data_IF_084471589904
#
_entry.id   IF_084471589904
#
_cell.length_a   1.000
_cell.length_b   1.000
_cell.length_c   1.000
_cell.angle_alpha   90.00
_cell.angle_beta   90.00
_cell.angle_gamma   90.00
#
_symmetry.space_group_name_H-M   'P 1'
#
loop_
_entity.id
_entity.type
_entity.pdbx_description
1 polymer ?
#
# COMPACT_ATOMS: atom_id res chain seq x y z
N UNK A 1 32.11 23.79 19.05
CA UNK A 1 32.02 22.27 18.38
C UNK A 1 31.23 21.34 19.65
N UNK A 2 30.11 20.81 18.65
CA UNK A 2 29.36 20.02 19.13
C UNK A 2 28.16 19.84 18.28
N UNK A 3 28.23 19.77 16.65
CA UNK A 3 27.26 19.15 16.50
C UNK A 3 27.40 17.59 16.05
N UNK A 4 26.59 16.52 16.94
CA UNK A 4 26.04 15.43 16.97
C UNK A 4 25.10 15.75 16.52
N UNK A 5 24.65 15.27 15.49
CA UNK A 5 23.68 14.71 14.15
C UNK A 5 23.85 13.96 13.79
N UNK A 6 23.99 12.81 14.76
CA UNK A 6 24.04 11.02 14.58
C UNK A 6 23.05 11.18 13.27
N UNK A 7 23.81 11.00 12.17
CA UNK A 7 22.37 10.27 11.36
C UNK A 7 21.78 9.03 11.56
N UNK A 8 20.91 9.02 12.57
CA UNK A 8 20.22 7.90 12.56
C UNK A 8 19.52 6.66 11.87
N UNK A 9 20.46 5.84 11.81
CA UNK A 9 20.10 4.71 10.64
C UNK A 9 18.49 4.57 10.91
N UNK A 10 17.53 3.94 9.46
CA UNK A 10 16.22 3.78 9.29
C UNK A 10 16.16 2.73 10.37
N UNK A 11 15.00 2.62 11.36
CA UNK A 11 14.72 1.80 12.30
C UNK A 11 13.28 1.08 11.56
N UNK A 12 13.65 -0.49 11.19
CA UNK A 12 12.26 -1.43 10.92
C UNK A 12 11.55 -1.10 11.89
N UNK A 13 10.06 -0.62 11.11
CA UNK A 13 8.37 -0.63 11.97
C UNK A 13 7.72 -2.20 12.16
N UNK A 14 8.15 -3.32 11.05
CA UNK A 14 7.63 -4.37 10.81
C UNK A 14 8.87 -5.44 10.72
N UNK A 15 7.93 -7.07 11.25
CA UNK A 15 9.11 -8.02 10.77
C UNK A 15 10.12 -8.03 9.49
N UNK A 16 10.74 -9.10 9.34
CA UNK A 16 11.49 -9.22 8.09
C UNK A 16 10.08 -9.44 7.21
N UNK A 17 10.38 -9.72 6.00
CA UNK A 17 9.62 -9.87 5.20
C UNK A 17 8.92 -11.06 4.76
N UNK A 18 10.03 -12.23 5.02
CA UNK A 18 9.23 -13.25 5.08
C UNK A 18 9.04 -13.77 6.74
N UNK A 19 8.71 -12.99 7.54
CA UNK A 19 7.61 -13.07 8.76
C UNK A 19 6.92 -12.16 8.54
N UNK A 20 6.55 -12.11 7.39
CA UNK A 20 5.32 -11.07 7.83
C UNK A 20 4.02 -11.58 7.07
N UNK A 21 3.11 -11.56 7.39
CA UNK A 21 1.37 -12.25 7.10
C UNK A 21 1.32 -11.52 5.73
N UNK A 22 1.21 -12.80 4.84
CA UNK A 22 1.30 -12.66 3.45
C UNK A 22 -0.03 -13.80 2.80
N UNK A 23 -0.50 -13.32 1.90
CA UNK A 23 -1.54 -13.94 1.07
C UNK A 23 -1.72 -12.98 -0.16
N UNK A 24 -0.74 -13.94 -1.55
CA UNK A 24 -0.94 -13.44 -2.76
C UNK A 24 -2.28 -13.17 -3.55
N UNK A 25 -2.12 -11.72 -4.19
CA UNK A 25 -3.71 -10.87 -4.16
C UNK A 25 -4.34 -10.36 -2.99
N UNK A 26 -3.83 -10.63 -2.38
CA UNK A 26 -5.02 -9.90 -0.98
C UNK A 26 -4.18 -8.82 -0.59
N UNK A 27 -3.44 -7.57 -1.19
CA UNK A 27 -2.56 -6.74 -0.84
C UNK A 27 -3.47 -6.18 0.47
N UNK A 28 -4.62 -5.76 0.08
CA UNK A 28 -5.30 -4.77 0.84
C UNK A 28 -5.56 -5.60 2.53
N UNK A 29 -5.41 -7.11 2.99
CA UNK A 29 -5.58 -7.48 3.95
C UNK A 29 -3.55 -7.62 4.48
N UNK A 30 -2.96 -8.14 3.80
CA UNK A 30 -1.52 -7.78 4.49
C UNK A 30 -1.05 -6.36 4.14
N UNK A 31 -1.46 -5.33 4.02
CA UNK A 31 -1.20 -4.06 4.67
C UNK A 31 -2.05 -3.39 5.79
N UNK A 32 -3.21 -3.88 5.60
CA UNK A 32 -3.63 -4.37 7.36
C UNK A 32 -3.29 -5.07 8.22
N UNK A 33 -2.54 -6.06 8.06
CA UNK A 33 -2.10 -6.70 8.93
C UNK A 33 -0.54 -5.86 9.68
N UNK A 34 -0.12 -5.54 8.47
CA UNK A 34 1.03 -4.56 9.10
C UNK A 34 0.70 -3.50 9.71
N UNK A 35 -0.44 -2.55 9.58
CA UNK A 35 -0.44 -1.42 10.23
C UNK A 35 -1.32 -2.27 11.83
N UNK A 36 -1.98 -3.40 11.34
CA UNK A 36 -2.30 -4.12 13.28
C UNK A 36 -0.99 -4.27 14.02
N UNK A 37 0.25 -4.88 13.29
CA UNK A 37 1.10 -5.07 14.44
C UNK A 37 1.71 -3.92 14.16
N UNK A 38 1.93 -2.73 13.54
CA UNK A 38 2.63 -1.45 14.21
C UNK A 38 1.75 -0.75 15.25
N UNK A 39 0.52 -1.55 15.15
CA UNK A 39 -0.44 -0.73 16.62
C UNK A 39 -0.17 -1.59 18.17
N UNK A 40 0.16 -2.70 17.79
CA UNK A 40 0.35 -3.46 18.71
C UNK A 40 1.40 -3.10 19.62
N UNK A 41 2.78 -3.35 18.63
CA UNK A 41 3.65 -2.98 19.62
C UNK A 41 4.48 -1.91 19.97
N UNK A 42 3.57 -0.71 19.62
CA UNK A 42 3.88 0.44 19.97
C UNK A 42 4.96 1.58 20.09
N UNK A 43 5.82 0.69 19.08
CA UNK A 43 7.75 1.27 19.30
C UNK A 43 7.53 2.40 18.34
N UNK A 44 6.27 2.55 17.28
CA UNK A 44 7.24 3.90 16.43
C UNK A 44 5.26 4.31 16.63
N UNK A 45 4.94 5.65 15.98
CA UNK A 45 4.23 6.45 15.76
C UNK A 45 3.34 5.83 15.07
N UNK A 46 2.21 5.01 15.08
CA UNK A 46 1.25 4.72 13.96
C UNK A 46 0.82 5.88 13.37
N UNK A 47 0.96 7.28 13.45
CA UNK A 47 0.12 8.61 12.90
C UNK A 47 0.94 8.68 11.80
N UNK A 48 2.00 8.31 11.62
CA UNK A 48 2.85 8.57 10.90
C UNK A 48 2.74 7.51 9.82
N UNK A 49 1.91 6.57 9.88
CA UNK A 49 1.74 5.11 8.80
C UNK A 49 0.81 5.41 8.45
N UNK A 50 0.53 5.24 6.80
CA UNK A 50 -0.22 5.30 5.83
C UNK A 50 -0.42 3.83 5.31
N UNK A 51 -2.03 3.57 4.92
CA UNK A 51 -2.01 2.72 3.41
C UNK A 51 -2.45 3.09 2.41
N UNK A 52 -1.80 2.63 1.44
CA UNK A 52 -1.91 3.03 -0.04
C UNK A 52 -2.32 2.66 -0.57
N UNK A 53 -3.97 2.92 -1.29
CA UNK A 53 -4.22 2.02 -2.16
C UNK A 53 -3.49 2.77 -3.79
N UNK A 54 -3.42 1.88 -4.43
CA UNK A 54 -3.06 2.74 -5.69
C UNK A 54 -3.56 1.55 -6.78
N UNK A 55 -4.66 2.63 -7.82
CA UNK A 55 -5.50 2.36 -8.61
C UNK A 55 -6.11 3.24 -9.50
N UNK A 56 -6.80 3.29 -10.39
CA UNK A 56 -7.59 4.64 -11.46
C UNK A 56 -8.71 4.22 -12.17
N UNK A 57 -9.57 5.01 -12.51
CA UNK A 57 -10.92 4.87 -12.92
C UNK A 57 -11.08 3.63 -14.10
N UNK A 58 -9.77 3.25 -14.21
CA UNK A 58 -9.87 1.47 -15.85
C UNK A 58 -9.76 0.71 -14.60
N UNK A 59 -9.19 0.96 -13.43
CA UNK A 59 -8.43 -0.17 -12.41
C UNK A 59 -7.39 -0.89 -13.67
N UNK A 60 -6.29 -0.10 -14.22
CA UNK A 60 -5.37 -0.56 -15.12
C UNK A 60 -3.93 0.74 -14.75
N UNK A 61 -3.31 -0.49 -14.21
CA UNK A 61 -2.48 0.46 -13.47
C UNK A 61 -0.85 -0.26 -13.32
N UNK A 62 -0.26 -0.07 -14.26
CA UNK A 62 1.64 -1.02 -14.30
C UNK A 62 2.23 -0.44 -13.18
N UNK A 63 3.12 -1.57 -12.13
CA UNK A 63 3.79 -1.43 -11.25
C UNK A 63 5.00 -2.39 -11.80
N UNK A 64 6.29 -1.94 -11.62
CA UNK A 64 7.46 -2.73 -12.13
C UNK A 64 7.99 -3.02 -11.03
N UNK A 65 9.05 -3.96 -11.04
CA UNK A 65 9.54 -4.65 -9.84
C UNK A 65 8.57 -4.94 -8.62
N UNK A 66 7.53 -6.16 -9.33
CA UNK A 66 6.55 -6.97 -8.31
C UNK A 66 7.53 -8.16 -9.04
N UNK A 67 6.84 -9.15 -7.99
CA UNK A 67 7.16 -10.43 -7.92
C UNK A 67 6.62 -11.52 -8.72
N UNK A 68 5.54 -11.31 -9.09
CA UNK A 68 4.50 -11.24 -10.56
C UNK A 68 5.01 -10.99 -11.98
N UNK A 69 6.33 -9.96 -11.61
CA UNK A 69 6.69 -9.66 -13.45
C UNK A 69 7.50 -10.71 -13.99
N UNK A 70 7.10 -10.05 -15.22
CA UNK A 70 7.89 -11.19 -15.96
C UNK A 70 9.42 -10.53 -16.70
N UNK A 71 10.03 -10.63 -16.44
CA UNK A 71 11.06 -9.91 -16.44
C UNK A 71 11.17 -8.37 -16.26
N UNK A 72 11.62 -7.58 -17.51
CA UNK A 72 11.14 -5.96 -16.76
C UNK A 72 10.36 -5.32 -17.22
N UNK A 73 9.09 -6.38 -17.51
CA UNK A 73 7.46 -5.35 -17.40
C UNK A 73 6.98 -5.74 -16.27
N UNK A 74 6.07 -4.56 -16.66
CA UNK A 74 5.63 -4.45 -15.18
C UNK A 74 4.14 -5.66 -15.18
N UNK A 75 3.46 -5.51 -13.63
CA UNK A 75 2.59 -6.34 -13.81
C UNK A 75 1.14 -4.75 -13.87
N UNK A 76 0.10 -5.40 -14.13
CA UNK A 76 -1.35 -4.63 -14.40
C UNK A 76 -1.66 -4.88 -13.74
N UNK A 77 -2.03 -3.86 -12.75
CA UNK A 77 -3.04 -4.64 -11.11
C UNK A 77 -4.12 -3.94 -11.69
N UNK A 78 -5.32 -4.46 -10.88
CA UNK A 78 -6.89 -3.53 -11.03
C UNK A 78 -6.38 -2.36 -9.62
N UNK A 79 -6.18 -2.95 -8.76
CA UNK A 79 -5.72 -2.39 -7.62
C UNK A 79 -4.81 -2.34 -6.71
N UNK A 80 -3.72 -2.32 -5.58
CA UNK A 80 -2.28 -2.60 -5.15
C UNK A 80 -2.34 -1.84 -4.16
N UNK A 81 -2.12 -2.37 -2.81
CA UNK A 81 -2.22 -1.69 -1.46
C UNK A 81 -0.69 -1.93 -1.17
N UNK A 82 -0.01 -0.85 -0.66
CA UNK A 82 1.25 -0.86 -0.14
C UNK A 82 1.22 0.00 1.26
N UNK A 83 2.03 -0.18 2.00
CA UNK A 83 2.31 0.72 3.54
C UNK A 83 3.44 1.76 3.26
N UNK A 84 3.15 2.86 3.47
CA UNK A 84 3.98 4.20 3.78
C UNK A 84 4.25 4.83 5.20
N UNK A 85 5.30 4.90 5.34
CA UNK A 85 5.88 5.28 6.80
C UNK A 85 6.66 6.65 6.32
N UNK A 86 5.82 7.70 6.61
CA UNK A 86 6.48 9.00 6.44
C UNK A 86 7.67 9.46 7.84
N UNK A 87 8.46 9.09 8.04
CA UNK A 87 9.37 8.92 9.43
C UNK A 87 10.08 9.85 9.65
N UNK A 88 10.91 11.12 8.30
CA UNK A 88 11.07 12.28 8.51
C UNK A 88 11.16 12.78 7.58
N UNK A 89 11.05 14.49 7.75
CA UNK A 89 11.06 15.29 6.63
C UNK A 89 11.50 14.53 5.59
N UNK A 90 11.38 14.84 4.16
CA UNK A 90 12.20 14.08 3.13
C UNK A 90 12.72 12.70 3.23
N UNK A 91 12.08 12.04 4.08
CA UNK A 91 12.64 10.63 4.47
C UNK A 91 11.22 9.74 4.38
N UNK A 92 10.87 9.21 3.30
CA UNK A 92 9.72 7.97 3.82
C UNK A 92 9.79 6.97 3.06
N UNK A 93 9.87 5.56 3.65
CA UNK A 93 9.36 4.71 3.20
C UNK A 93 7.96 3.72 3.02
N UNK A 94 8.27 2.53 1.83
CA UNK A 94 7.28 1.73 1.31
C UNK A 94 7.76 0.23 1.92
N UNK A 95 6.64 0.24 2.35
CA UNK A 95 6.49 -1.74 2.31
C UNK A 95 5.60 -2.00 1.41
N UNK A 96 6.18 -2.96 0.57
CA UNK A 96 5.64 -3.88 -0.28
C UNK A 96 5.76 -5.21 -0.32
N UNK A 97 4.79 -5.66 -0.12
CA UNK A 97 5.00 -7.71 0.29
C UNK A 97 5.23 -8.15 -1.36
N UNK A 98 4.87 -7.39 -2.34
CA UNK A 98 4.66 -8.45 -3.60
C UNK A 98 6.03 -7.41 -4.27
N UNK A 99 6.71 -6.28 -3.95
CA UNK A 99 8.05 -6.23 -4.56
C UNK A 99 9.21 -6.96 -4.74
N UNK A 100 10.16 -6.53 -5.47
CA UNK A 100 11.10 -7.60 -5.30
C UNK A 100 12.57 -6.11 -4.79
N UNK A 101 12.38 -5.08 -4.88
CA UNK A 101 13.17 -3.91 -4.16
C UNK A 101 12.89 -4.70 -2.30
N UNK A 102 13.57 -3.45 -1.94
CA UNK A 102 14.55 -4.05 -0.72
C UNK A 102 13.18 -3.45 0.17
N UNK A 103 12.68 -4.34 0.77
CA UNK A 103 11.62 -4.27 2.25
C UNK A 103 12.20 -3.76 3.47
N UNK A 104 11.67 -2.57 3.59
CA UNK A 104 11.02 -1.33 3.49
C UNK A 104 12.07 -0.89 2.02
N UNK A 105 11.69 -0.62 1.15
CA UNK A 105 11.98 0.62 0.14
C UNK A 105 12.01 1.92 0.47
N UNK A 106 13.12 2.87 0.57
CA UNK A 106 13.02 4.59 -0.02
C UNK A 106 11.97 4.59 -0.69
N UNK A 107 11.08 5.83 -0.09
CA UNK A 107 9.98 6.34 -1.38
C UNK A 107 10.67 6.90 -2.60
N UNK A 108 11.95 7.27 -2.57
CA UNK A 108 12.84 8.02 -4.02
C UNK A 108 12.97 6.99 -4.82
N UNK A 109 13.28 5.63 -3.96
CA UNK A 109 13.69 4.80 -5.12
C UNK A 109 12.72 3.39 -5.78
N UNK A 110 11.45 3.49 -4.56
CA UNK A 110 10.19 2.94 -5.20
C UNK A 110 9.68 3.91 -6.11
N UNK A 111 9.87 4.83 -6.31
CA UNK A 111 9.07 5.71 -7.21
C UNK A 111 9.93 5.86 -8.57
N UNK A 112 11.29 5.66 -8.46
CA UNK A 112 12.03 5.49 -9.27
C UNK A 112 12.10 4.33 -9.96
N UNK A 113 12.04 3.28 -9.84
CA UNK A 113 12.11 1.77 -10.31
C UNK A 113 10.79 1.15 -10.33
N UNK A 114 9.70 1.53 -9.54
CA UNK A 114 8.48 0.49 -9.14
C UNK A 114 7.51 1.62 -9.85
N UNK A 115 7.31 2.61 -9.51
CA UNK A 115 6.13 3.54 -9.85
C UNK A 115 6.91 3.98 -11.57
N UNK A 116 7.82 4.37 -11.66
CA UNK A 116 8.14 5.31 -12.89
C UNK A 116 7.42 6.62 -13.29
N UNK A 117 7.69 7.45 -13.64
CA UNK A 117 7.07 8.40 -14.54
C UNK A 117 5.77 8.40 -15.88
N UNK A 118 4.28 8.48 -15.05
CA UNK A 118 3.67 8.82 -15.77
C UNK A 118 3.16 9.18 -17.07
N UNK A 119 4.35 10.01 -17.50
CA UNK A 119 4.76 11.25 -18.22
C UNK A 119 5.02 10.45 -19.57
N UNK A 120 5.37 8.94 -19.68
CA UNK A 120 5.55 8.16 -20.63
C UNK A 120 4.76 6.92 -20.74
N UNK A 121 3.46 7.05 -20.07
CA UNK A 121 2.43 6.01 -20.15
C UNK A 121 1.22 6.59 -20.90
N UNK A 122 0.23 5.95 -21.58
CA UNK A 122 -0.86 6.71 -21.67
C UNK A 122 -1.90 7.21 -20.71
N UNK A 123 -2.31 8.25 -20.46
CA UNK A 123 -3.09 8.37 -19.91
C UNK A 123 -4.31 7.73 -18.70
N UNK A 124 -4.83 6.58 -19.40
CA UNK A 124 -5.50 5.21 -19.04
C UNK A 124 -5.15 4.63 -17.99
N UNK A 125 -3.26 4.81 -17.77
CA UNK A 125 -2.89 4.05 -17.15
C UNK A 125 -2.18 5.28 -16.16
N UNK A 126 -2.72 6.42 -15.83
CA UNK A 126 -1.79 6.99 -14.88
C UNK A 126 -2.64 6.32 -13.46
N UNK A 127 -1.53 6.37 -12.68
CA UNK A 127 -1.77 6.07 -11.12
C UNK A 127 -2.22 7.36 -10.41
N UNK A 128 -3.41 7.13 -9.35
CA UNK A 128 -3.68 7.89 -8.27
C UNK A 128 -3.59 7.09 -7.39
N UNK A 129 -3.21 7.62 -6.44
CA UNK A 129 -2.81 7.38 -4.89
C UNK A 129 -3.53 7.75 -3.69
N UNK A 130 -5.16 6.98 -2.53
CA UNK A 130 -5.20 6.79 -2.09
C UNK A 130 -4.61 6.54 -0.70
N UNK A 131 -4.13 7.55 -0.14
CA UNK A 131 -3.50 7.86 1.46
C UNK A 131 -4.11 7.96 2.31
N UNK A 132 -4.57 6.88 3.15
CA UNK A 132 -5.38 6.27 4.35
C UNK A 132 -4.70 6.21 5.76
N UNK A 133 -4.59 7.45 7.03
CA UNK A 133 -4.03 6.79 7.94
C UNK A 133 -4.57 5.77 8.35
N UNK A 134 -3.47 4.68 8.87
CA UNK A 134 -3.62 3.75 9.49
C UNK A 134 -4.10 2.75 10.45
N UNK A 135 -4.28 4.13 11.49
CA UNK A 135 -5.52 4.02 12.57
C UNK A 135 -6.88 3.78 12.00
N UNK A 136 -7.25 5.13 10.83
CA UNK A 136 -8.53 4.84 9.89
C UNK A 136 -8.68 3.44 9.25
N UNK A 137 -7.94 3.51 8.78
CA UNK A 137 -7.49 1.90 7.68
C UNK A 137 -7.84 1.18 8.62
N UNK A 138 -7.75 1.06 10.10
CA UNK A 138 -7.57 -0.16 10.77
C UNK A 138 -9.11 -0.42 11.07
N UNK A 139 -9.89 1.23 11.49
CA UNK A 139 -11.06 1.05 12.33
C UNK A 139 -11.84 0.97 11.13
N UNK A 140 -11.59 0.95 9.82
CA UNK A 140 -13.33 1.51 8.57
C UNK A 140 -12.93 0.52 7.97
N UNK A 141 -12.01 -0.38 7.65
CA UNK A 141 -11.68 -1.14 6.69
C UNK A 141 -12.36 -2.53 6.79
N UNK A 142 -13.17 -2.87 5.74
CA UNK A 142 -14.05 -4.70 5.49
C UNK A 142 -14.03 -5.07 4.70
N UNK A 143 -13.62 -6.20 4.00
CA UNK A 143 -13.73 -7.12 3.36
C UNK A 143 -14.19 -8.67 3.48
N UNK A 144 -15.18 -8.56 3.25
CA UNK A 144 -15.73 -10.22 3.39
C UNK A 144 -15.41 -10.94 1.94
N UNK A 145 -13.97 -10.84 0.91
CA UNK A 145 -13.31 -11.60 -0.08
C UNK A 145 -14.22 -12.08 -0.89
N UNK A 146 -15.43 -11.56 -1.18
CA UNK A 146 -16.51 -11.47 -2.20
C UNK A 146 -15.87 -11.51 -3.52
N UNK A 147 -15.44 -10.27 -3.64
CA UNK A 147 -14.45 -10.35 -5.00
C UNK A 147 -13.27 -11.14 -5.55
N UNK A 148 -12.84 -11.78 -4.54
CA UNK A 148 -11.85 -13.00 -5.19
C UNK A 148 -12.83 -14.33 -5.26
N UNK A 149 -14.08 -14.34 -5.08
CA UNK A 149 -14.84 -15.15 -6.15
C UNK A 149 -15.23 -15.08 -7.54
N UNK A 150 -15.47 -16.24 -8.02
CA UNK A 150 -16.12 -16.09 -9.31
C UNK A 150 -17.23 -16.15 -8.88
N UNK A 151 -17.89 -16.38 -10.76
CA UNK A 151 -19.86 -16.83 -10.55
C UNK A 151 -20.10 -17.56 -10.18
N UNK A 152 -19.05 -19.00 -9.92
CA UNK A 152 -19.85 -20.11 -9.26
C UNK A 152 -19.30 -19.95 -7.56
N UNK A 153 -18.92 -18.91 -7.16
CA UNK A 153 -18.81 -19.10 -5.61
C UNK A 153 -17.20 -19.57 -5.61
N UNK A 154 -16.67 -19.88 -6.13
CA UNK A 154 -14.94 -20.78 -6.29
C UNK A 154 -13.90 -19.30 -6.07
N UNK A 155 -13.06 -19.76 -5.52
CA UNK A 155 -11.99 -18.79 -4.82
C UNK A 155 -10.83 -18.39 -6.21
N UNK A 156 -10.57 -17.31 -6.74
CA UNK A 156 -9.86 -16.93 -8.13
C UNK A 156 -8.55 -17.57 -7.28
N UNK A 157 -7.95 -17.16 -6.08
CA UNK A 157 -6.73 -17.41 -5.39
C UNK A 157 -7.09 -17.79 -3.48
N UNK A 158 -6.13 -19.10 -3.45
CA UNK A 158 -6.59 -19.32 -1.54
C UNK A 158 -7.33 -18.29 -0.99
N UNK A 159 -7.82 -17.94 -0.27
CA UNK A 159 -8.17 -17.04 0.44
C UNK A 159 -7.03 -16.37 2.08
N UNK A 160 -6.95 -15.77 2.83
CA UNK A 160 -6.33 -16.39 4.11
C UNK A 160 -6.75 -16.80 5.24
N UNK A 161 -6.27 -17.59 5.92
CA UNK A 161 -6.49 -18.70 7.02
C UNK A 161 -7.41 -17.99 7.76
N UNK A 162 -7.18 -16.97 8.34
CA UNK A 162 -8.04 -15.97 8.96
C UNK A 162 -9.25 -15.70 9.13
N UNK A 163 -9.78 -15.42 10.08
CA UNK A 163 -11.52 -14.82 9.61
C UNK A 163 -11.21 -13.41 8.73
N UNK A 164 -12.74 -12.95 7.89
CA UNK A 164 -12.58 -11.87 7.26
C UNK A 164 -12.36 -10.74 7.92
N UNK A 165 -11.60 -9.68 7.43
CA UNK A 165 -11.47 -8.19 8.50
C UNK A 165 -13.10 -7.33 8.03
N UNK A 166 -13.90 -7.47 9.32
CA UNK A 166 -14.92 -6.85 9.30
C UNK A 166 -15.17 -5.72 10.28
N UNK A 167 -15.92 -4.48 10.55
CA UNK A 167 -16.53 -3.56 11.29
C UNK A 167 -17.65 -3.87 11.76
N UNK A 168 -17.78 -3.15 12.89
CA UNK A 168 -19.90 -2.89 13.39
C UNK A 168 -20.34 -2.30 11.95
N UNK A 169 -19.85 -1.77 11.47
CA UNK A 169 -20.64 -0.72 10.37
C UNK A 169 -20.24 -1.28 8.79
N UNK A 170 -19.73 -2.13 8.47
CA UNK A 170 -19.60 -2.62 7.69
C UNK A 170 -18.85 -4.41 7.29
N UNK A 171 -19.33 -5.16 6.83
CA UNK A 171 -18.56 -6.50 6.22
C UNK A 171 -18.15 -6.30 5.04
N UNK A 172 -17.94 -5.38 3.74
CA UNK A 172 -17.47 -5.06 2.27
C UNK A 172 -17.89 -3.47 2.57
N UNK A 173 -16.42 -3.10 2.51
CA UNK A 173 -16.37 -1.30 2.06
C UNK A 173 -14.98 -1.14 0.97
N UNK A 174 -14.59 -2.47 0.23
CA UNK A 174 -13.29 -2.53 -0.36
C UNK A 174 -13.37 -1.59 -1.37
N UNK A 175 -14.90 -1.40 -2.17
CA UNK A 175 -14.80 -0.73 -2.83
C UNK A 175 -14.03 0.98 -2.53
N UNK A 176 -15.03 1.36 -1.53
CA UNK A 176 -14.94 2.61 -0.99
C UNK A 176 -13.23 2.77 -1.01
N UNK A 177 -12.22 2.16 -0.80
CA UNK A 177 -10.86 2.52 -0.71
C UNK A 177 -10.29 2.17 -1.97
N UNK A 178 -10.69 1.30 -2.71
CA UNK A 178 -10.29 0.87 -4.43
C UNK A 178 -10.63 2.56 -5.11
N UNK A 179 -11.66 3.04 -4.92
CA UNK A 179 -12.31 3.87 -5.52
C UNK A 179 -11.48 5.57 -5.59
N UNK A 180 -10.95 6.02 -6.83
CA UNK A 180 -9.65 7.22 -6.61
C UNK A 180 -10.74 8.70 -6.79
N UNK A 181 -12.16 8.13 -6.63
CA UNK A 181 -13.18 9.83 -6.38
C UNK A 181 -12.48 10.22 -4.66
N UNK A 182 -12.39 11.47 -4.96
CA UNK A 182 -11.63 12.09 -3.36
C UNK A 182 -13.25 12.04 -2.79
N UNK A 183 -14.56 12.39 -3.48
CA UNK A 183 -15.43 11.97 -2.41
C UNK A 183 -16.05 11.40 -2.10
N UNK A 184 -15.29 9.75 -2.39
CA UNK A 184 -16.11 8.93 -1.75
C UNK A 184 -14.79 8.33 -0.77
N UNK A 185 -14.58 7.39 0.34
CA UNK A 185 -14.35 6.48 1.26
C UNK A 185 -13.27 7.51 2.25
N UNK A 186 -12.67 7.40 2.54
CA UNK A 186 -11.60 7.60 3.93
C UNK A 186 -9.88 8.30 3.42
N UNK A 187 -9.28 9.14 4.04
CA UNK A 187 -8.09 9.29 3.67
C UNK A 187 -8.20 10.63 2.39
N UNK A 188 -7.31 10.62 1.31
CA UNK A 188 -6.87 11.55 0.57
C UNK A 188 -6.40 11.05 -0.73
N UNK A 189 -6.86 11.41 -2.02
CA UNK A 189 -6.66 11.24 -3.55
C UNK A 189 -5.24 11.95 -4.03
N UNK A 190 -4.24 11.59 -4.56
CA UNK A 190 -3.34 11.98 -4.95
C UNK A 190 -2.95 11.93 -6.05
N UNK A 191 -2.54 12.54 -7.54
CA UNK A 191 -1.68 11.73 -8.56
C UNK A 191 -0.21 11.72 -7.93
N UNK A 192 0.45 11.06 -8.97
CA UNK A 192 1.96 10.81 -8.87
C UNK A 192 2.86 11.91 -8.32
N UNK A 193 2.58 12.97 -9.07
CA UNK A 193 3.76 14.15 -8.41
C UNK A 193 3.00 14.25 -7.35
N UNK A 194 1.65 14.80 -6.72
CA UNK A 194 1.26 15.39 -5.86
C UNK A 194 1.93 13.87 -4.65
N UNK A 195 1.66 13.24 -4.87
CA UNK A 195 1.51 12.10 -3.71
C UNK A 195 3.67 12.24 -3.30
N UNK A 196 4.34 12.23 -4.53
CA UNK A 196 5.76 12.08 -4.32
C UNK A 196 5.88 13.50 -3.47
N UNK A 197 5.79 14.55 -3.89
CA UNK A 197 6.00 16.11 -2.72
C UNK A 197 5.82 16.08 -2.20
N UNK A 198 4.49 15.26 -2.02
CA UNK A 198 4.14 15.49 -0.10
C UNK A 198 4.82 14.52 0.74
N UNK A 199 5.38 13.35 0.19
CA UNK A 199 6.54 12.20 1.32
C UNK A 199 7.18 12.15 1.15
N UNK A 200 7.88 12.75 0.25
CA UNK A 200 9.36 13.17 -0.29
C UNK A 200 10.26 14.57 -0.57
N UNK A 201 9.30 15.53 -0.71
CA UNK A 201 9.73 16.80 -0.42
C UNK A 201 9.52 17.97 1.38
#
# INVERSE_FOLDING_TARGET
>A
MNTHDSSREYVLITPPKEYCVYTSCYCEENIWKLCEYIKAHNQHCIQDVYAVFISNERRLIPIWKQQASHGDQPVVWDYHVILLHNWKKGESYIYDLDTVLPFPCPLSSYEEEALRSDKHLKKCYWRKFRVIPAETYLSNFASNRSHMKDEVGHWKKPPPSYPCIETTESKMNLEDFISMDAQIGWGKVYNLLEFVQHFNG
#
